data_IF_480902339226
#
_entry.id   IF_480902339226
#
_cell.length_a   1.000
_cell.length_b   1.000
_cell.length_c   1.000
_cell.angle_alpha   90.00
_cell.angle_beta   90.00
_cell.angle_gamma   90.00
#
_symmetry.space_group_name_H-M   'P 1'
#
loop_
_entity.id
_entity.type
_entity.pdbx_description
1 polymer ?
#
# COMPACT_ATOMS: atom_id res chain seq x y z
N UNK A 1 4.05 9.43 -6.14
CA UNK A 1 2.99 9.35 -5.74
C UNK A 1 2.33 7.60 -5.88
N UNK A 2 2.06 7.16 -5.07
CA UNK A 2 1.61 5.62 -5.15
C UNK A 2 0.19 5.85 -5.58
N UNK A 3 -0.41 5.51 -6.40
CA UNK A 3 -2.01 5.19 -6.72
C UNK A 3 -2.28 4.07 -6.24
N UNK A 4 -3.41 3.55 -5.68
CA UNK A 4 -3.86 2.66 -4.93
C UNK A 4 -5.49 2.86 -5.55
N UNK A 5 -6.20 1.58 -5.79
CA UNK A 5 -7.65 1.72 -5.93
C UNK A 5 -8.24 1.53 -4.13
N UNK A 6 -8.93 3.09 -4.09
CA UNK A 6 -9.83 2.64 -2.71
C UNK A 6 -11.15 2.27 -2.77
N UNK A 7 -11.15 0.41 -2.46
CA UNK A 7 -12.52 0.20 -2.30
C UNK A 7 -13.89 0.65 -1.70
N UNK A 8 -13.32 1.15 -0.85
CA UNK A 8 -14.28 2.47 -0.42
C UNK A 8 -14.33 3.36 -0.98
N UNK A 9 -13.47 4.27 -2.08
CA UNK A 9 -14.09 5.05 -3.01
C UNK A 9 -14.80 4.73 -4.39
N UNK A 10 -14.20 3.47 -4.73
CA UNK A 10 -14.30 2.81 -5.81
C UNK A 10 -13.58 3.65 -6.91
N UNK A 11 -12.65 4.01 -6.91
CA UNK A 11 -11.51 5.14 -7.65
C UNK A 11 -10.16 4.56 -6.96
N UNK A 12 -9.54 5.08 -8.31
CA UNK A 12 -7.73 5.19 -8.28
C UNK A 12 -8.02 6.75 -7.79
N UNK A 13 -7.16 6.40 -6.46
CA UNK A 13 -6.47 7.49 -5.83
C UNK A 13 -4.71 7.58 -5.41
N UNK A 14 -4.48 8.55 -5.01
CA UNK A 14 -3.27 8.97 -4.33
C UNK A 14 -3.45 8.38 -2.73
N UNK A 15 -2.10 7.56 -2.52
CA UNK A 15 -1.91 6.72 -0.92
C UNK A 15 -1.05 8.07 -0.50
N UNK A 16 -1.71 8.56 0.39
CA UNK A 16 -0.51 9.52 1.86
C UNK A 16 -0.11 8.31 2.18
N UNK A 17 1.64 8.82 2.29
CA UNK A 17 2.23 8.32 3.42
C UNK A 17 2.16 6.59 2.72
N UNK A 18 2.84 6.16 1.60
CA UNK A 18 3.31 4.74 1.35
C UNK A 18 4.39 4.57 2.00
N UNK A 19 4.37 3.81 2.84
CA UNK A 19 5.52 2.81 4.18
C UNK A 19 5.59 1.91 3.18
N UNK A 20 7.44 1.39 2.60
CA UNK A 20 7.37 0.26 2.59
C UNK A 20 8.05 -0.60 4.20
N UNK A 21 6.85 -1.85 3.83
CA UNK A 21 7.21 -2.48 5.23
C UNK A 21 7.88 -3.53 5.11
N UNK A 22 8.73 -4.50 5.59
CA UNK A 22 9.44 -5.63 5.12
C UNK A 22 8.63 -6.59 6.56
N UNK A 23 7.71 -7.55 6.29
CA UNK A 23 6.98 -8.50 6.65
C UNK A 23 8.04 -9.53 7.21
N UNK A 24 7.87 -9.59 8.11
CA UNK A 24 9.30 -10.88 8.98
C UNK A 24 9.02 -12.14 8.63
N UNK A 25 8.42 -12.46 7.21
CA UNK A 25 8.20 -13.66 6.19
C UNK A 25 9.14 -13.02 5.35
N UNK A 26 9.76 -12.09 5.01
CA UNK A 26 10.35 -11.83 4.20
C UNK A 26 9.54 -10.94 2.78
N UNK A 27 8.30 -10.97 3.21
CA UNK A 27 7.73 -9.68 1.82
C UNK A 27 7.65 -8.30 2.11
N UNK A 28 8.12 -7.80 0.92
CA UNK A 28 7.69 -5.98 0.97
C UNK A 28 6.41 -5.70 0.67
N UNK A 29 5.97 -5.14 1.36
CA UNK A 29 4.43 -4.40 1.51
C UNK A 29 4.64 -2.81 1.77
N UNK A 30 3.96 -2.11 0.77
CA UNK A 30 3.91 -0.53 0.31
C UNK A 30 2.51 -0.64 1.56
N UNK A 31 2.57 -0.51 2.54
CA UNK A 31 1.49 0.36 3.52
C UNK A 31 1.41 1.67 3.60
N UNK A 32 -0.12 2.35 3.03
CA UNK A 32 -0.27 3.50 2.75
C UNK A 32 -1.63 4.14 2.97
N UNK A 33 -2.23 5.60 3.38
CA UNK A 33 -3.73 5.65 3.41
C UNK A 33 -3.92 6.20 2.47
N UNK A 34 -5.63 6.04 2.20
CA UNK A 34 -6.15 6.51 1.06
C UNK A 34 -6.76 8.04 1.79
N UNK A 35 -7.24 9.17 1.11
CA UNK A 35 -7.91 10.05 1.86
C UNK A 35 -9.29 9.60 2.12
N UNK A 36 -9.63 8.65 1.96
CA UNK A 36 -10.96 7.96 2.51
C UNK A 36 -10.35 7.22 3.84
N UNK A 37 -9.47 7.83 4.78
CA UNK A 37 -8.98 6.99 5.46
C UNK A 37 -8.75 5.26 5.80
N UNK A 38 -8.70 4.66 4.42
CA UNK A 38 -8.55 3.21 3.78
C UNK A 38 -7.22 2.99 4.07
N UNK A 39 -6.89 2.23 5.18
CA UNK A 39 -5.59 1.83 4.75
C UNK A 39 -5.32 0.69 3.57
N UNK A 40 -4.47 1.16 2.60
CA UNK A 40 -4.00 0.37 1.67
C UNK A 40 -3.00 -0.33 1.41
N UNK A 41 -2.86 -1.70 1.02
CA UNK A 41 -1.63 -2.51 0.99
C UNK A 41 -1.31 -2.81 -0.31
N UNK A 42 -0.11 -2.24 -0.95
CA UNK A 42 0.49 -2.68 -2.00
C UNK A 42 1.31 -3.95 -1.74
N UNK A 43 1.17 -4.96 -2.44
CA UNK A 43 1.96 -6.13 -2.12
C UNK A 43 3.05 -5.75 -3.26
N UNK A 44 4.42 -5.15 -2.55
CA UNK A 44 5.63 -4.80 -4.02
C UNK A 44 6.13 -6.68 -4.15
N UNK A 45 5.93 -7.67 -3.78
CA UNK A 45 6.42 -9.11 -3.73
C UNK A 45 7.60 -9.34 -2.71
N UNK A 46 8.20 -10.67 -3.14
CA UNK A 46 8.97 -11.22 -2.04
C UNK A 46 10.34 -10.26 -2.00
N UNK A 47 10.86 -9.91 -0.44
CA UNK A 47 12.05 -9.38 -0.67
C UNK A 47 13.01 -10.30 -1.14
N UNK A 48 13.66 -10.73 -1.99
CA UNK A 48 14.34 -11.60 -2.37
C UNK A 48 15.80 -11.52 -2.01
N UNK A 49 16.37 -12.87 -1.33
CA UNK A 49 17.24 -12.35 -0.42
C UNK A 49 18.45 -12.48 -1.24
#
# INVERSE_FOLDING_TARGET
MVEAYCVRCKKMGEVSGGKETVSANGMRMLKGKCKCGTTMCKILGKAKK
#
